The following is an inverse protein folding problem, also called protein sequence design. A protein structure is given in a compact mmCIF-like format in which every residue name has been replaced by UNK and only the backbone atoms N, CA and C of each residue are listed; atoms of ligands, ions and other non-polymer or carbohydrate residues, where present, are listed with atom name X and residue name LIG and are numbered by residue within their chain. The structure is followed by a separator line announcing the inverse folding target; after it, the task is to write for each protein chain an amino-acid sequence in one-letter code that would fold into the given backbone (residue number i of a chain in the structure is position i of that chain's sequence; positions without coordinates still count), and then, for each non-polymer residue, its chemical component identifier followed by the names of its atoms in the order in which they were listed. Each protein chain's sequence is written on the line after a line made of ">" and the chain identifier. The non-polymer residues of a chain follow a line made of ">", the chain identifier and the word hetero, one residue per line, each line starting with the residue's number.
data_IF_626246561188
#
_entry.id   IF_626246561188
#
_cell.length_a   1.000
_cell.length_b   1.000
_cell.length_c   1.000
_cell.angle_alpha   90.00
_cell.angle_beta   90.00
_cell.angle_gamma   90.00
#
_symmetry.space_group_name_H-M   'P 1'
#
loop_
_entity.id
_entity.type
_entity.pdbx_description
1 polymer ?
#
# COMPACT_ATOMS: atom_id res chain seq x y z
N UNK A 1 14.88 -32.94 -63.35
CA UNK A 1 14.39 -31.67 -62.63
C UNK A 1 13.91 -31.75 -61.26
N UNK A 2 14.59 -31.01 -60.80
CA UNK A 2 14.79 -31.34 -59.20
C UNK A 2 14.74 -29.60 -58.68
N UNK A 3 14.22 -29.53 -57.62
CA UNK A 3 13.37 -28.01 -57.25
C UNK A 3 12.23 -27.84 -57.47
N UNK A 4 11.28 -27.76 -56.78
CA UNK A 4 10.18 -27.40 -56.67
C UNK A 4 8.70 -27.56 -55.39
N UNK A 5 9.30 -28.36 -53.90
CA UNK A 5 8.64 -29.43 -53.09
C UNK A 5 9.35 -28.86 -51.92
N UNK A 6 10.33 -28.20 -51.91
CA UNK A 6 10.93 -27.74 -50.31
C UNK A 6 10.68 -26.36 -49.70
N UNK A 7 9.70 -25.17 -50.38
CA UNK A 7 9.52 -23.75 -50.45
C UNK A 7 8.09 -23.37 -49.63
N UNK A 8 6.90 -24.46 -49.22
CA UNK A 8 6.05 -24.28 -49.16
C UNK A 8 6.51 -24.35 -47.70
N UNK A 9 6.63 -25.34 -46.76
CA UNK A 9 7.20 -25.93 -45.33
C UNK A 9 7.43 -24.94 -44.77
N UNK A 10 8.45 -24.04 -45.49
CA UNK A 10 9.08 -23.07 -44.63
C UNK A 10 8.75 -21.75 -44.15
N UNK A 11 7.20 -21.28 -44.94
CA UNK A 11 6.57 -20.33 -44.89
C UNK A 11 5.25 -20.24 -43.27
N UNK A 12 5.04 -21.77 -43.86
CA UNK A 12 3.62 -22.27 -42.61
C UNK A 12 4.63 -22.74 -41.25
N UNK A 13 6.01 -22.31 -40.66
CA UNK A 13 5.86 -22.55 -39.54
C UNK A 13 6.67 -21.33 -38.81
N UNK A 14 6.52 -20.26 -39.10
CA UNK A 14 6.92 -18.49 -38.97
C UNK A 14 5.21 -17.97 -38.35
N UNK A 15 4.46 -18.24 -38.75
CA UNK A 15 2.78 -17.85 -38.14
C UNK A 15 2.73 -18.61 -36.62
N UNK A 16 3.43 -19.07 -35.82
CA UNK A 16 2.80 -19.61 -34.65
C UNK A 16 4.22 -19.75 -33.61
N UNK A 17 4.87 -18.60 -33.80
CA UNK A 17 5.55 -17.99 -32.28
C UNK A 17 5.24 -16.34 -32.57
N UNK A 18 3.84 -16.33 -32.60
CA UNK A 18 2.66 -14.58 -32.56
C UNK A 18 1.99 -14.67 -31.91
N UNK A 19 1.77 -15.75 -30.51
CA UNK A 19 0.79 -15.77 -29.50
C UNK A 19 0.63 -17.02 -28.57
N UNK A 20 2.42 -16.87 -27.66
CA UNK A 20 2.19 -16.89 -26.56
C UNK A 20 1.21 -15.82 -25.52
N UNK A 21 0.03 -16.07 -25.46
CA UNK A 21 -1.00 -15.42 -25.07
C UNK A 21 -0.12 -14.88 -23.62
N UNK A 22 -0.12 -13.81 -23.47
CA UNK A 22 0.63 -12.74 -22.07
C UNK A 22 -0.41 -13.22 -21.23
N UNK A 23 -0.30 -14.27 -20.61
CA UNK A 23 -0.60 -14.52 -19.25
C UNK A 23 -0.46 -13.63 -18.32
N UNK A 24 -1.77 -12.46 -18.63
CA UNK A 24 -1.96 -11.73 -17.44
C UNK A 24 -2.17 -12.20 -16.79
N UNK A 25 -1.54 -12.56 -15.83
CA UNK A 25 -2.32 -12.60 -14.28
C UNK A 25 -3.39 -11.89 -14.38
N UNK A 26 -4.61 -11.99 -13.84
CA UNK A 26 -5.68 -10.99 -14.50
C UNK A 26 -5.57 -9.95 -12.88
N UNK A 27 -5.07 -8.89 -13.22
CA UNK A 27 -5.02 -8.03 -12.00
C UNK A 27 -6.30 -7.29 -11.93
N UNK A 28 -6.85 -6.87 -10.52
CA UNK A 28 -8.29 -6.58 -10.34
C UNK A 28 -8.40 -4.92 -11.22
N UNK A 29 -9.27 -4.70 -12.33
CA UNK A 29 -9.87 -3.42 -12.30
C UNK A 29 -10.19 -2.89 -11.52
N UNK A 30 -9.82 -1.23 -11.10
CA UNK A 30 -10.66 -0.54 -9.88
C UNK A 30 -12.19 -0.88 -10.33
N UNK A 31 -12.66 -0.47 -9.39
CA UNK A 31 -14.09 -0.33 -9.19
C UNK A 31 -14.70 0.88 -8.61
N UNK A 32 -13.69 1.47 -8.21
CA UNK A 32 -13.70 3.09 -8.10
C UNK A 32 -12.84 3.79 -7.92
N UNK A 33 -12.72 5.44 -8.14
CA UNK A 33 -12.11 6.20 -7.24
C UNK A 33 -12.10 6.47 -6.01
N UNK A 34 -11.40 6.19 -4.70
CA UNK A 34 -11.25 6.71 -3.66
C UNK A 34 -10.51 8.56 -3.49
N UNK A 35 -11.61 9.38 -2.89
CA UNK A 35 -10.91 10.33 -2.33
C UNK A 35 -10.07 10.24 -1.44
N UNK A 36 -8.80 10.97 -1.51
CA UNK A 36 -7.81 10.90 -0.50
C UNK A 36 -7.40 11.99 -0.10
N UNK A 37 -7.76 13.05 1.30
CA UNK A 37 -7.10 14.07 1.84
C UNK A 37 -5.84 14.22 2.21
N UNK A 38 -4.88 14.60 1.37
CA UNK A 38 -3.26 14.38 2.02
C UNK A 38 -3.13 14.80 2.73
N UNK A 39 -2.11 14.42 4.04
CA UNK A 39 -1.19 14.97 5.22
C UNK A 39 0.12 16.04 5.06
N UNK A 40 0.58 15.98 5.70
CA UNK A 40 1.53 17.01 5.40
C UNK A 40 2.49 16.64 6.30
N UNK A 41 3.92 16.64 5.71
CA UNK A 41 5.19 16.40 6.11
C UNK A 41 6.43 16.32 5.70
N UNK A 42 7.42 15.63 5.59
CA UNK A 42 8.98 16.36 5.25
C UNK A 42 9.79 15.03 5.14
N UNK A 43 10.52 15.96 3.71
CA UNK A 43 11.42 14.92 3.49
C UNK A 43 12.68 15.49 3.05
N UNK A 44 14.00 15.36 3.40
CA UNK A 44 15.35 16.19 2.52
C UNK A 44 14.93 17.91 2.32
N UNK A 45 14.26 18.34 3.22
CA UNK A 45 13.55 19.73 3.18
C UNK A 45 12.45 20.25 2.16
N UNK A 46 12.31 19.23 1.82
CA UNK A 46 10.59 19.37 0.91
C UNK A 46 9.58 18.81 1.58
N UNK A 47 8.38 19.40 1.20
CA UNK A 47 7.09 19.09 1.40
C UNK A 47 6.78 17.56 0.96
N UNK A 48 6.11 17.03 2.15
CA UNK A 48 6.02 15.27 1.82
C UNK A 48 4.78 15.36 1.97
N UNK A 49 3.89 15.14 1.19
CA UNK A 49 2.30 14.76 1.01
C UNK A 49 2.29 12.80 1.27
N UNK A 50 1.65 12.38 2.60
CA UNK A 50 0.95 11.20 2.39
C UNK A 50 -0.30 10.81 2.90
N UNK A 51 -0.32 9.51 3.27
CA UNK A 51 -1.64 9.20 3.58
C UNK A 51 -1.24 7.93 4.48
N UNK A 52 -1.03 8.06 6.01
CA UNK A 52 -1.53 7.18 7.32
C UNK A 52 -2.51 6.20 6.68
N UNK A 53 -2.22 4.84 6.62
CA UNK A 53 -3.29 3.93 6.88
C UNK A 53 -3.83 3.11 7.85
N UNK A 54 -2.52 2.71 8.78
CA UNK A 54 -2.40 1.99 10.11
C UNK A 54 -1.30 1.97 11.04
N UNK A 55 -1.85 2.04 12.04
CA UNK A 55 -0.30 2.08 13.00
C UNK A 55 -0.08 0.41 14.17
N UNK A 56 1.05 0.18 14.55
CA UNK A 56 1.25 -1.13 15.57
C UNK A 56 0.53 -0.59 16.83
N UNK A 57 0.42 0.45 17.08
CA UNK A 57 -0.12 0.91 18.68
C UNK A 57 -1.24 1.67 18.23
N UNK A 58 -1.96 1.41 19.37
CA UNK A 58 -3.10 1.60 19.94
C UNK A 58 -3.71 3.69 19.86
N UNK A 59 -2.47 4.04 20.90
CA UNK A 59 -2.86 4.77 20.94
C UNK A 59 -2.58 6.04 19.60
N UNK A 60 -1.45 5.66 18.97
CA UNK A 60 -1.75 6.30 17.45
C UNK A 60 -2.57 6.25 16.39
N UNK A 61 -3.39 5.20 16.82
CA UNK A 61 -4.21 4.61 15.76
C UNK A 61 -5.62 5.33 16.29
N UNK A 62 -5.60 5.39 17.31
CA UNK A 62 -7.08 6.16 17.99
C UNK A 62 -6.97 7.77 17.83
N UNK A 63 -5.75 8.33 17.44
CA UNK A 63 -5.58 9.42 17.75
C UNK A 63 -6.16 10.20 15.92
N UNK A 64 -6.74 10.85 15.66
CA UNK A 64 -7.76 11.58 14.39
C UNK A 64 -5.91 12.10 13.42
N UNK A 65 -5.81 11.21 12.45
CA UNK A 65 -4.82 11.45 12.13
C UNK A 65 -5.00 10.47 10.75
N UNK A 66 -6.08 10.72 10.15
CA UNK A 66 -6.31 10.12 8.74
C UNK A 66 -6.60 10.74 7.62
N UNK A 67 -6.13 10.30 6.84
CA UNK A 67 -6.48 10.91 5.32
C UNK A 67 -7.77 10.82 4.74
N UNK A 68 -8.04 9.55 4.84
CA UNK A 68 -9.11 8.73 4.05
C UNK A 68 -10.47 9.73 4.58
N UNK A 69 -11.58 10.06 3.77
CA UNK A 69 -12.45 11.20 3.65
C UNK A 69 -13.34 10.31 4.35
N UNK A 70 -13.98 10.87 5.41
CA UNK A 70 -14.92 9.82 6.53
C UNK A 70 -14.00 8.91 6.73
N UNK A 71 -13.11 9.37 7.76
CA UNK A 71 -12.84 7.66 8.78
C UNK A 71 -12.06 9.11 9.86
N UNK A 72 -12.18 8.33 10.97
CA UNK A 72 -11.79 9.08 12.71
C UNK A 72 -10.91 8.67 12.63
N UNK A 73 -10.04 7.47 12.35
CA UNK A 73 -9.07 6.93 13.36
C UNK A 73 -8.28 6.09 12.06
N UNK A 74 -6.69 5.92 12.67
CA UNK A 74 -6.63 4.60 11.57
C UNK A 74 -6.52 3.41 12.19
N UNK A 75 -6.27 2.42 11.41
CA UNK A 75 -6.58 0.74 11.57
C UNK A 75 -5.82 0.40 12.71
N UNK A 76 -5.56 -0.49 13.63
CA UNK A 76 -4.60 -1.22 14.40
C UNK A 76 -4.25 -1.90 14.19
N UNK A 77 -3.14 -2.14 13.99
CA UNK A 77 -2.31 -3.82 13.53
C UNK A 77 -1.29 -3.76 14.26
N UNK A 78 -1.69 -4.23 15.32
CA UNK A 78 -0.63 -4.69 16.36
C UNK A 78 0.60 -5.57 15.80
N UNK A 79 0.62 -7.13 15.22
CA UNK A 79 1.23 -7.87 14.16
C UNK A 79 2.21 -6.92 13.51
N UNK A 80 2.26 -5.78 13.15
CA UNK A 80 2.92 -5.15 12.34
C UNK A 80 4.21 -4.15 13.03
N UNK A 81 4.25 -4.32 14.26
CA UNK A 81 5.26 -3.82 14.86
C UNK A 81 6.50 -5.28 14.74
N UNK A 82 5.98 -6.02 14.01
CA UNK A 82 7.23 -7.28 14.05
C UNK A 82 8.15 -6.94 12.52
N UNK A 83 7.69 -5.69 11.80
CA UNK A 83 8.31 -5.10 10.58
C UNK A 83 9.70 -4.19 11.14
N UNK A 84 9.68 -4.04 12.57
CA UNK A 84 11.30 -3.28 12.56
C UNK A 84 12.20 -4.68 12.49
N UNK A 85 11.92 -6.13 13.19
CA UNK A 85 12.79 -7.02 13.43
C UNK A 85 13.34 -7.58 12.32
N UNK A 86 11.97 -7.63 11.52
CA UNK A 86 12.25 -7.68 9.79
C UNK A 86 12.90 -7.06 9.33
N UNK A 87 13.77 -5.73 9.63
CA UNK A 87 13.96 -4.79 8.75
C UNK A 87 13.81 -4.06 7.46
N UNK A 88 12.33 -4.16 7.65
CA UNK A 88 11.47 -3.49 6.66
C UNK A 88 11.32 -2.07 6.75
N UNK A 89 11.36 -1.11 8.03
CA UNK A 89 11.18 -0.10 8.21
C UNK A 89 11.90 1.08 8.25
N UNK A 90 12.21 2.33 7.58
CA UNK A 90 12.63 3.43 7.77
C UNK A 90 11.71 4.26 9.21
N UNK A 91 12.84 5.30 9.26
CA UNK A 91 12.74 5.87 10.29
C UNK A 91 11.27 7.33 10.06
N UNK A 92 10.75 7.14 11.09
CA UNK A 92 9.57 8.91 10.43
C UNK A 92 10.00 9.31 11.78
N UNK A 93 10.20 10.47 12.09
CA UNK A 93 10.37 11.66 13.22
C UNK A 93 8.81 12.33 13.64
N UNK A 94 8.53 12.11 14.53
CA UNK A 94 7.57 12.79 15.08
C UNK A 94 7.51 13.73 16.20
N UNK A 95 7.27 15.10 16.15
CA UNK A 95 7.66 16.04 17.23
C UNK A 95 6.38 16.28 18.21
N UNK A 96 6.87 16.42 19.60
CA UNK A 96 5.49 15.74 20.37
C UNK A 96 5.04 17.07 20.82
N UNK A 97 6.30 18.28 20.79
CA UNK A 97 5.22 19.54 21.40
C UNK A 97 5.80 20.83 20.40
N UNK A 98 5.73 20.75 19.26
CA UNK A 98 6.55 21.48 18.64
C UNK A 98 5.04 21.19 17.44
N UNK A 99 4.36 21.65 17.22
CA UNK A 99 2.96 21.39 15.52
C UNK A 99 4.20 21.62 14.37
N UNK A 100 4.21 20.56 14.14
CA UNK A 100 4.96 20.44 12.16
C UNK A 100 4.16 19.03 12.10
N UNK A 101 4.22 18.48 10.81
CA UNK A 101 4.39 17.05 9.79
C UNK A 101 5.10 16.49 10.41
N UNK A 102 5.36 15.25 10.64
CA UNK A 102 6.72 14.18 10.46
C UNK A 102 7.69 14.33 9.75
N UNK A 103 8.77 13.98 9.39
CA UNK A 103 9.88 13.87 8.86
C UNK A 103 10.13 12.68 8.51
N UNK A 104 10.14 12.40 7.05
CA UNK A 104 10.32 10.81 6.67
C UNK A 104 11.81 11.36 6.21
N UNK A 105 12.58 9.48 6.46
CA UNK A 105 13.91 9.34 6.61
C UNK A 105 14.15 9.27 4.83
N UNK A 106 13.14 8.62 3.52
CA UNK A 106 13.36 8.71 2.39
C UNK A 106 11.95 8.66 1.96
N UNK A 107 12.15 9.03 0.46
CA UNK A 107 11.05 9.12 -0.49
C UNK A 107 10.25 8.07 -1.46
N UNK A 108 9.62 7.92 -2.22
CA UNK A 108 9.37 7.29 -3.59
C UNK A 108 10.12 7.52 -4.59
N UNK A 109 11.29 8.51 -4.61
CA UNK A 109 12.15 8.76 -5.72
C UNK A 109 13.41 8.20 -5.37
N UNK A 110 13.42 7.50 -4.30
CA UNK A 110 14.38 6.48 -3.96
C UNK A 110 14.18 5.08 -3.96
N UNK A 111 13.65 4.32 -4.92
CA UNK A 111 12.86 3.20 -4.95
C UNK A 111 13.82 1.70 -4.11
N UNK A 112 15.18 1.83 -4.12
CA UNK A 112 15.94 0.72 -3.69
C UNK A 112 15.52 0.60 -1.71
N UNK A 113 15.52 1.99 -1.47
CA UNK A 113 15.73 2.19 0.53
C UNK A 113 14.20 2.61 0.62
N UNK A 114 13.13 3.35 -0.54
CA UNK A 114 11.93 3.77 -0.35
C UNK A 114 11.64 2.42 0.64
N UNK A 115 10.29 2.66 1.70
CA UNK A 115 9.59 1.83 2.31
C UNK A 115 7.59 2.57 3.00
N UNK A 116 6.82 2.27 2.53
CA UNK A 116 5.89 3.04 3.54
C UNK A 116 5.57 2.40 4.72
N UNK A 117 6.66 1.23 4.90
CA UNK A 117 6.17 1.02 6.81
C UNK A 117 7.46 1.94 7.44
N UNK A 118 6.82 2.77 8.55
CA UNK A 118 7.91 3.30 9.08
C UNK A 118 7.98 3.26 10.88
N UNK A 119 8.67 3.16 11.40
CA UNK A 119 9.68 2.80 12.62
C UNK A 119 9.41 4.77 12.96
N UNK A 120 8.39 4.84 14.42
CA UNK A 120 8.15 6.11 14.74
C UNK A 120 9.49 6.54 15.51
N UNK A 121 9.82 7.55 15.50
CA UNK A 121 11.21 8.44 16.26
C UNK A 121 10.39 9.52 17.22
N UNK A 122 10.09 9.67 18.19
CA UNK A 122 9.49 10.95 19.00
C UNK A 122 10.64 11.75 19.14
N UNK A 123 10.26 13.02 18.84
CA UNK A 123 11.23 14.48 19.24
C UNK A 123 10.62 15.25 20.19
N UNK A 124 11.09 14.81 21.56
CA UNK A 124 10.51 16.62 22.43
C UNK A 124 11.88 17.39 22.75
N UNK A 125 11.60 18.86 21.94
CA UNK A 125 12.43 19.78 22.72
C UNK A 125 12.19 20.10 24.01
N UNK A 126 13.70 20.32 24.36
CA UNK A 126 13.59 20.24 26.29
C UNK A 126 13.28 21.76 26.26
N UNK A 127 13.80 22.85 25.33
CA UNK A 127 12.96 24.09 25.47
C UNK A 127 11.72 24.58 24.50
N UNK A 128 9.92 24.67 25.20
CA UNK A 128 10.04 24.77 23.40
C UNK A 128 9.61 25.87 23.18
N UNK A 129 10.17 27.42 23.40
CA UNK A 129 10.52 28.24 23.23
C UNK A 129 11.46 28.37 22.10
N UNK A 130 12.29 27.46 22.29
CA UNK A 130 13.75 27.60 21.14
C UNK A 130 13.32 26.56 19.95
N UNK A 131 12.23 25.89 19.71
CA UNK A 131 11.59 24.97 19.24
C UNK A 131 11.89 25.61 17.74
N UNK A 132 12.20 24.69 16.71
CA UNK A 132 12.54 25.10 15.46
C UNK A 132 12.02 24.21 13.90
N UNK A 133 11.20 24.65 13.13
CA UNK A 133 11.16 23.27 12.30
C UNK A 133 12.41 22.31 12.08
N UNK A 134 11.93 21.11 12.16
CA UNK A 134 12.41 19.76 11.49
C UNK A 134 12.11 19.67 10.44
N UNK A 135 13.00 19.15 8.97
CA UNK A 135 12.44 19.31 7.92
C UNK A 135 13.46 18.31 7.12
N UNK A 136 14.23 17.78 8.08
CA UNK A 136 15.33 17.08 7.10
C UNK A 136 16.37 16.19 8.64
N UNK A 137 16.07 15.09 8.07
CA UNK A 137 16.04 13.82 9.07
C UNK A 137 18.14 13.51 9.14
N UNK A 138 18.67 13.96 8.57
CA UNK A 138 20.41 14.36 9.05
C UNK A 138 20.39 15.45 10.19
N UNK A 139 21.53 15.25 10.90
CA UNK A 139 21.94 16.00 12.02
C UNK A 139 22.13 17.32 11.55
N UNK A 140 21.30 18.42 12.71
CA UNK A 140 21.60 19.88 12.11
C UNK A 140 23.05 20.45 12.30
N UNK A 141 23.38 21.43 11.42
CA UNK A 141 24.97 22.14 11.40
C UNK A 141 24.25 23.41 10.40
N UNK A 142 25.05 24.33 10.40
CA UNK A 142 25.59 25.29 10.02
C UNK A 142 25.09 25.64 8.15
N UNK A 143 24.93 24.74 7.33
CA UNK A 143 24.53 23.90 6.35
C UNK A 143 23.29 23.67 6.32
N UNK A 144 22.62 22.67 7.27
CA UNK A 144 21.44 22.02 7.70
C UNK A 144 19.92 22.68 9.01
N UNK A 145 20.31 23.49 8.56
CA UNK A 145 19.59 24.47 10.58
C UNK A 145 18.20 23.84 10.24
N UNK A 146 17.40 22.99 9.74
CA UNK A 146 16.56 22.61 9.58
C UNK A 146 16.34 21.20 10.11
N UNK A 147 17.61 20.22 10.47
CA UNK A 147 18.17 18.70 10.59
C UNK A 147 17.78 18.44 12.36
N UNK A 148 17.69 16.92 12.27
CA UNK A 148 17.44 16.54 13.64
C UNK A 148 18.41 17.64 14.56
N UNK A 149 17.57 18.08 15.61
CA UNK A 149 18.25 18.88 17.14
C UNK A 149 19.30 17.55 17.37
N UNK A 150 20.25 17.92 18.36
CA UNK A 150 21.33 17.76 18.77
C UNK A 150 20.96 17.49 20.45
N UNK A 151 21.52 16.75 21.20
CA UNK A 151 20.65 16.21 22.59
C UNK A 151 21.09 17.34 23.43
N UNK A 152 21.10 18.67 22.99
CA UNK A 152 21.04 19.49 24.25
C UNK A 152 20.15 20.33 23.92
N UNK A 153 19.41 20.16 22.43
CA UNK A 153 18.21 21.11 22.23
C UNK A 153 17.17 20.02 22.25
N UNK A 154 16.84 18.54 22.14
CA UNK A 154 16.00 18.03 22.07
C UNK A 154 15.79 16.50 22.59
N UNK A 155 15.17 15.56 23.24
CA UNK A 155 15.24 14.18 23.21
C UNK A 155 14.59 13.69 22.58
N UNK A 156 15.58 12.27 21.44
CA UNK A 156 14.76 11.95 20.56
C UNK A 156 14.79 10.62 20.80
N UNK A 157 13.78 10.08 20.93
CA UNK A 157 13.71 8.35 21.52
C UNK A 157 12.61 7.96 20.54
N UNK A 158 13.64 6.68 20.29
CA UNK A 158 13.35 5.70 18.77
C UNK A 158 12.17 4.46 20.13
N UNK A 159 11.02 4.63 18.79
CA UNK A 159 9.72 3.87 19.60
C UNK A 159 9.96 2.46 18.85
N UNK A 160 9.15 1.48 19.20
CA UNK A 160 8.26 0.03 18.94
C UNK A 160 7.42 0.51 18.19
N UNK A 161 6.96 1.77 17.83
CA UNK A 161 5.75 1.94 17.05
C UNK A 161 6.00 2.01 15.61
N UNK A 162 5.13 1.13 15.00
CA UNK A 162 5.33 1.40 13.31
C UNK A 162 4.03 1.66 12.67
N UNK A 163 4.49 2.60 11.75
CA UNK A 163 2.95 3.40 11.10
C UNK A 163 3.23 2.96 9.64
N UNK A 164 2.03 2.69 8.88
CA UNK A 164 2.21 2.27 7.34
C UNK A 164 1.47 3.96 7.18
N UNK A 165 2.14 4.45 6.04
CA UNK A 165 2.11 5.80 5.20
C UNK A 165 2.92 5.69 4.20
N UNK A 166 2.10 5.80 3.09
CA UNK A 166 2.66 6.06 2.14
C UNK A 166 2.84 7.63 1.13
N UNK A 167 3.98 7.66 0.64
CA UNK A 167 4.17 9.33 0.23
C UNK A 167 3.47 8.89 -1.10
N UNK A 168 2.35 9.58 -1.31
CA UNK A 168 2.19 10.36 -2.48
C UNK A 168 2.27 11.01 -3.71
N UNK A 169 2.72 12.36 -2.91
CA UNK A 169 3.97 13.15 -3.63
C UNK A 169 5.12 14.08 -2.29
N UNK A 170 5.83 14.29 -3.50
CA UNK A 170 7.15 15.29 -2.71
C UNK A 170 7.19 16.81 -3.51
N UNK A 171 7.45 17.63 -2.63
CA UNK A 171 7.16 18.97 -3.02
C UNK A 171 6.36 19.63 -3.44
N UNK A 172 6.10 21.00 -3.71
CA UNK A 172 5.14 21.82 -4.18
C UNK A 172 3.64 21.27 -4.47
N UNK A 173 2.48 21.65 -4.25
CA UNK A 173 1.57 20.52 -4.90
C UNK A 173 0.73 21.31 -6.24
N UNK A 174 1.63 22.69 -6.48
CA UNK A 174 1.00 23.82 -7.26
C UNK A 174 1.70 23.01 -8.66
N UNK A 175 0.74 23.29 -10.14
CA UNK A 175 1.09 22.45 -11.17
C UNK A 175 0.30 21.28 -11.62
N UNK A 176 0.48 20.80 -12.99
CA UNK A 176 -0.01 19.87 -13.67
C UNK A 176 0.05 18.34 -12.23
N UNK A 177 -0.81 17.62 -11.90
CA UNK A 177 -0.05 16.56 -11.55
C UNK A 177 0.67 15.20 -12.48
N UNK A 178 0.05 15.26 -13.33
CA UNK A 178 0.71 14.44 -14.53
C UNK A 178 0.83 14.95 -16.10
N UNK A 179 2.41 15.23 -16.76
CA UNK A 179 3.37 14.64 -15.88
C UNK A 179 3.73 15.96 -14.67
N UNK A 180 4.36 15.37 -13.21
CA UNK A 180 5.08 15.85 -12.13
C UNK A 180 6.12 17.19 -12.75
N UNK A 181 5.58 18.33 -11.84
CA UNK A 181 6.90 19.39 -12.33
C UNK A 181 8.19 18.84 -12.10
N UNK A 182 9.38 19.55 -12.47
CA UNK A 182 10.90 18.79 -12.41
C UNK A 182 10.68 19.44 -10.96
N UNK A 183 11.65 18.23 -10.27
CA UNK A 183 12.21 18.31 -8.89
C UNK A 183 10.91 17.72 -8.35
N UNK A 184 10.04 17.74 -8.25
CA UNK A 184 9.01 16.94 -7.59
C UNK A 184 8.24 15.27 -7.68
N UNK A 185 7.72 15.01 -6.95
CA UNK A 185 7.00 13.33 -7.52
C UNK A 185 5.62 13.65 -7.15
N UNK A 186 4.91 12.78 -7.58
CA UNK A 186 3.54 12.70 -8.19
C UNK A 186 3.14 10.85 -8.29
N UNK A 187 2.59 10.40 -7.42
CA UNK A 187 2.14 9.23 -7.70
C UNK A 187 0.90 8.68 -8.77
N UNK A 188 1.27 7.54 -9.57
CA UNK A 188 0.99 8.05 -11.24
C UNK A 188 -0.08 7.11 -10.64
N UNK A 189 -1.26 6.68 -10.09
CA UNK A 189 -2.42 6.18 -10.29
C UNK A 189 -3.39 7.65 -9.71
N UNK A 190 -2.87 8.63 -9.19
CA UNK A 190 -3.45 9.60 -9.00
C UNK A 190 -4.14 10.72 -10.17
N UNK A 191 -5.50 10.85 -10.16
CA UNK A 191 -6.12 11.28 -11.45
C UNK A 191 -6.57 12.78 -10.97
N UNK A 192 -6.89 12.99 -10.25
CA UNK A 192 -7.97 14.35 -9.57
C UNK A 192 -7.30 14.46 -8.75
N UNK A 193 -7.03 15.68 -8.72
CA UNK A 193 -6.25 16.19 -7.32
C UNK A 193 -6.71 17.87 -7.52
N UNK A 194 -7.91 18.18 -6.00
CA UNK A 194 -8.46 19.58 -5.49
C UNK A 194 -7.29 20.07 -4.94
N UNK A 195 -6.54 21.10 -5.32
CA UNK A 195 -5.36 21.80 -5.21
C UNK A 195 -5.74 21.96 -3.73
N UNK A 196 -7.21 23.08 -3.21
CA UNK A 196 -7.56 23.75 -2.12
C UNK A 196 -7.70 22.71 -0.92
N UNK A 197 -8.68 21.44 -1.29
CA UNK A 197 -8.85 20.43 -0.47
C UNK A 197 -7.76 19.28 -0.32
N UNK A 198 -6.77 19.43 -1.19
CA UNK A 198 -5.66 18.85 -0.67
C UNK A 198 -5.50 17.26 -1.09
N UNK A 199 -7.03 17.33 -2.06
CA UNK A 199 -7.83 15.52 -1.95
C UNK A 199 -7.42 14.82 -3.72
N UNK A 200 -6.62 13.92 -3.18
CA UNK A 200 -6.67 13.11 -4.08
C UNK A 200 -7.43 12.11 -4.71
N UNK A 201 -7.47 11.77 -5.94
CA UNK A 201 -8.56 10.44 -6.52
C UNK A 201 -7.73 9.48 -6.78
N UNK A 202 -7.60 8.14 -6.03
CA UNK A 202 -6.99 7.10 -6.24
C UNK A 202 -7.63 6.06 -6.29
N UNK A 203 -7.37 4.84 -7.16
CA UNK A 203 -7.95 3.67 -7.58
C UNK A 203 -8.20 2.50 -6.26
N UNK A 204 -9.55 2.66 -6.13
CA UNK A 204 -10.17 1.93 -5.22
C UNK A 204 -10.45 0.34 -5.40
N UNK A 205 -10.63 -0.75 -5.12
CA UNK A 205 -10.86 -2.09 -5.58
C UNK A 205 -11.22 -3.13 -4.38
N UNK A 206 -12.99 -3.34 -4.89
CA UNK A 206 -13.50 -4.15 -3.71
C UNK A 206 -12.60 -5.61 -3.68
N UNK A 207 -13.07 -5.76 -2.33
CA UNK A 207 -12.59 -7.32 -2.09
C UNK A 207 -13.22 -7.68 -0.91
N UNK A 208 -13.53 -9.22 -1.26
CA UNK A 208 -14.38 -9.94 0.40
C UNK A 208 -12.85 -10.39 0.66
N UNK A 209 -13.23 -10.48 2.28
CA UNK A 209 -12.74 -10.49 3.66
C UNK A 209 -13.60 -11.17 4.52
N UNK A 210 -12.94 -12.31 5.28
CA UNK A 210 -13.70 -13.26 6.18
C UNK A 210 -13.98 -12.04 7.35
N UNK A 211 -15.07 -12.22 7.59
CA UNK A 211 -15.58 -11.53 8.97
C UNK A 211 -15.17 -11.65 10.23
N UNK A 212 -14.03 -11.24 10.83
CA UNK A 212 -12.87 -11.95 11.66
C UNK A 212 -13.45 -11.87 13.33
N UNK A 213 -15.38 -11.67 13.53
CA UNK A 213 -15.83 -11.59 14.57
C UNK A 213 -16.19 -12.97 14.44
N UNK A 214 -17.11 -13.65 13.09
CA UNK A 214 -18.16 -14.33 12.99
C UNK A 214 -17.59 -15.73 12.72
N UNK A 215 -16.25 -15.63 11.78
CA UNK A 215 -15.68 -16.54 10.65
C UNK A 215 -16.35 -16.91 9.83
N UNK A 216 -17.71 -16.85 9.94
CA UNK A 216 -18.89 -16.94 8.50
C UNK A 216 -19.43 -16.24 7.57
N UNK A 217 -19.29 -15.03 8.11
CA UNK A 217 -19.87 -14.06 6.68
C UNK A 217 -18.68 -13.20 6.18
N UNK A 218 -19.09 -13.09 5.13
CA UNK A 218 -17.85 -12.31 4.40
C UNK A 218 -18.66 -10.42 4.25
N UNK A 219 -17.51 -9.56 4.24
CA UNK A 219 -17.32 -8.60 4.51
C UNK A 219 -16.81 -7.76 3.46
N UNK A 220 -17.45 -7.01 2.55
CA UNK A 220 -17.21 -6.34 1.58
C UNK A 220 -16.04 -4.68 1.76
N UNK A 221 -14.82 -4.71 1.41
CA UNK A 221 -13.93 -3.76 1.54
C UNK A 221 -13.54 -2.94 0.57
N UNK A 222 -12.84 -2.03 0.68
CA UNK A 222 -12.29 -1.41 -0.53
C UNK A 222 -10.81 -1.56 -0.02
N UNK A 223 -9.88 -1.91 -1.34
CA UNK A 223 -8.83 -1.88 -1.09
C UNK A 223 -7.97 -0.93 -1.68
N UNK A 224 -6.72 -0.50 -1.48
CA UNK A 224 -6.13 0.66 -1.97
C UNK A 224 -4.44 0.12 -2.28
N UNK A 225 -4.05 0.33 -3.48
CA UNK A 225 -2.55 -0.61 -3.82
C UNK A 225 -1.93 1.03 -3.77
N UNK A 226 -0.63 1.15 -2.78
CA UNK A 226 -0.77 2.35 -2.57
C UNK A 226 1.30 2.13 -3.27
N UNK A 227 1.61 1.04 -2.89
CA UNK A 227 3.27 0.34 -2.97
C UNK A 227 3.17 -0.42 -3.28
N UNK A 228 4.27 -1.14 -3.99
CA UNK A 228 4.43 -2.02 -4.55
C UNK A 228 6.03 -2.27 -4.83
N UNK A 229 6.43 -4.09 -4.58
CA UNK A 229 7.79 -4.63 -4.44
C UNK A 229 8.10 -4.52 -5.90
N UNK A 230 7.83 -4.84 -6.71
CA UNK A 230 8.31 -4.28 -8.33
C UNK A 230 8.20 -3.63 -9.15
N UNK A 231 8.74 -3.38 -10.69
CA UNK A 231 9.11 -2.14 -11.38
C UNK A 231 7.34 -2.35 -11.93
N UNK A 232 7.41 -3.95 -12.37
CA UNK A 232 6.10 -4.27 -13.12
C UNK A 232 4.90 -4.05 -12.59
N UNK A 233 4.39 -4.37 -11.50
CA UNK A 233 3.28 -4.45 -10.38
C UNK A 233 3.15 -3.07 -10.14
N UNK A 234 4.01 -2.41 -9.82
CA UNK A 234 4.07 -0.92 -9.53
C UNK A 234 3.72 -0.09 -10.67
N UNK A 235 4.30 -0.27 -12.08
CA UNK A 235 3.79 0.35 -12.97
C UNK A 235 2.31 -0.02 -13.57
N UNK A 236 2.10 -1.45 -13.19
CA UNK A 236 -0.06 -1.92 -13.57
C UNK A 236 -0.52 -1.16 -12.64
N UNK A 237 -0.71 -1.09 -11.68
CA UNK A 237 -1.30 -0.62 -10.82
C UNK A 237 -1.17 1.48 -10.86
N UNK A 238 -0.12 2.20 -11.45
CA UNK A 238 0.53 3.13 -10.85
C UNK A 238 0.84 3.67 -9.73
N UNK A 239 0.89 2.11 -8.71
CA UNK A 239 1.69 2.67 -7.61
C UNK A 239 2.95 3.23 -6.83
N UNK A 240 3.71 3.30 -6.08
CA UNK A 240 5.22 3.26 -5.56
C UNK A 240 5.78 2.78 -5.57
N UNK A 241 7.29 2.73 -6.53
CA UNK A 241 7.67 1.61 -6.70
C UNK A 241 8.40 1.26 -5.03
N UNK A 242 8.57 0.52 -4.52
CA UNK A 242 9.32 -0.13 -3.35
C UNK A 242 9.59 -1.28 -3.37
N UNK A 243 11.31 -1.46 -3.03
CA UNK A 243 11.95 -2.82 -3.67
C UNK A 243 12.31 -3.74 -2.73
N UNK A 244 11.94 -2.70 -1.03
CA UNK A 244 12.16 -3.58 0.08
C UNK A 244 10.90 -4.01 0.45
N UNK A 245 9.49 -4.12 -0.42
CA UNK A 245 8.73 -4.93 0.05
C UNK A 245 9.13 -6.76 -0.42
N UNK A 246 9.72 -6.49 -1.11
CA UNK A 246 10.33 -7.77 -1.73
C UNK A 246 10.72 -8.57 -0.63
N UNK A 247 11.13 -8.18 0.18
CA UNK A 247 11.86 -9.11 1.62
C UNK A 247 10.84 -9.05 2.82
N UNK A 248 9.37 -9.32 2.33
CA UNK A 248 8.67 -9.09 3.67
C UNK A 248 8.52 -10.16 3.76
N UNK A 249 8.89 -10.73 4.97
CA UNK A 249 8.70 -12.15 5.33
C UNK A 249 7.15 -13.15 5.29
N UNK A 250 7.04 -13.79 5.21
CA UNK A 250 5.49 -14.64 4.75
C UNK A 250 4.77 -14.69 5.93
N UNK A 251 5.22 -14.79 7.15
CA UNK A 251 4.85 -14.52 8.61
C UNK A 251 4.37 -12.75 8.52
N UNK A 252 3.87 -12.20 7.66
CA UNK A 252 4.04 -10.58 7.98
C UNK A 252 2.93 -9.97 6.46
N UNK A 253 2.69 -10.98 5.93
CA UNK A 253 1.36 -10.96 4.60
C UNK A 253 1.00 -11.62 4.51
N UNK A 254 -0.49 -11.48 4.08
CA UNK A 254 -1.13 -12.36 3.98
C UNK A 254 -1.64 -12.35 2.49
N UNK A 255 -2.45 -13.48 1.69
CA UNK A 255 -2.55 -13.50 0.53
C UNK A 255 -3.75 -12.78 -0.13
N UNK A 256 -3.77 -12.33 -1.05
CA UNK A 256 -4.48 -11.67 -2.00
C UNK A 256 -4.89 -12.62 -3.09
N UNK A 257 -5.65 -13.05 -3.32
CA UNK A 257 -6.50 -14.13 -3.92
C UNK A 257 -6.61 -13.67 -5.44
N UNK A 258 -6.29 -13.87 -6.84
CA UNK A 258 -7.52 -13.12 -7.69
C UNK A 258 -7.47 -13.95 -9.11
N UNK A 259 -8.54 -14.39 -9.10
CA UNK A 259 -8.85 -15.37 -10.09
C UNK A 259 -8.54 -15.08 -11.78
N UNK A 260 -7.66 -15.59 -12.43
CA UNK A 260 -7.49 -15.51 -13.84
C UNK A 260 -9.02 -15.32 -14.62
N UNK A 261 -8.92 -14.60 -15.98
CA UNK A 261 -10.22 -14.64 -16.58
C UNK A 261 -10.06 -15.81 -17.63
N UNK A 262 -11.03 -16.55 -17.79
CA UNK A 262 -12.44 -16.02 -17.58
C UNK A 262 -13.04 -16.03 -15.94
N UNK A 263 -13.36 -14.78 -15.77
CA UNK A 263 -13.95 -15.11 -14.14
C UNK A 263 -15.91 -14.69 -14.25
N UNK A 264 -16.38 -14.48 -13.18
CA UNK A 264 -18.19 -14.75 -12.90
C UNK A 264 -17.89 -13.28 -12.84
N UNK A 265 -19.43 -12.64 -13.82
CA UNK A 265 -19.65 -11.00 -13.25
C UNK A 265 -19.81 -10.77 -12.10
N UNK A 266 -18.97 -10.07 -11.02
CA UNK A 266 -18.94 -9.54 -9.96
C UNK A 266 -18.30 -10.78 -8.90
N UNK A 267 -17.44 -11.02 -9.16
CA UNK A 267 -16.46 -11.61 -8.58
C UNK A 267 -14.82 -10.87 -8.44
N UNK A 268 -15.16 -9.90 -7.09
CA UNK A 268 -13.89 -9.60 -6.29
C UNK A 268 -13.16 -10.80 -5.96
N UNK A 269 -11.51 -10.21 -5.80
CA UNK A 269 -10.92 -10.63 -5.43
C UNK A 269 -10.94 -11.11 -3.41
N UNK A 270 -10.38 -12.08 -2.74
CA UNK A 270 -10.53 -12.40 -1.98
C UNK A 270 -9.27 -12.36 -0.83
N UNK A 271 -9.14 -11.80 0.27
CA UNK A 271 -8.17 -11.93 1.56
C UNK A 271 -8.88 -12.51 2.84
N UNK A 272 -7.74 -12.96 2.95
CA UNK A 272 -8.28 -13.46 4.60
C UNK A 272 -8.39 -12.77 5.72
N UNK A 273 -7.58 -11.61 5.97
CA UNK A 273 -7.74 -10.96 6.95
C UNK A 273 -8.32 -9.74 7.32
N UNK A 274 -9.62 -9.22 7.45
CA UNK A 274 -10.22 -8.00 7.67
C UNK A 274 -9.88 -7.24 8.58
N UNK A 275 -9.76 -6.36 8.82
CA UNK A 275 -9.43 -5.13 10.20
C UNK A 275 -11.22 -4.65 9.94
N UNK A 276 -11.40 -4.74 11.60
CA UNK A 276 -12.51 -4.54 12.27
C UNK A 276 -12.75 -2.96 12.13
N UNK A 277 -13.66 -2.41 11.93
CA UNK A 277 -14.35 -1.08 11.62
C UNK A 277 -13.91 -0.74 13.29
N UNK A 278 -13.86 0.25 13.40
CA UNK A 278 -13.88 1.08 14.52
C UNK A 278 -15.13 1.48 14.95
N UNK A 279 -16.01 0.59 14.57
CA UNK A 279 -17.43 1.02 15.27
C UNK A 279 -17.85 1.28 16.96
N UNK A 280 -18.24 1.75 17.05
CA UNK A 280 -18.29 2.51 18.96
C UNK A 280 -16.63 2.64 19.89
N UNK A 281 -15.98 2.77 18.87
CA UNK A 281 -14.32 2.97 19.39
C UNK A 281 -13.83 1.94 20.20
N UNK A 282 -14.04 0.64 19.41
CA UNK A 282 -13.50 -0.55 19.61
C UNK A 282 -12.26 -0.40 18.41
N UNK A 283 -10.79 -0.98 19.13
CA UNK A 283 -9.83 -0.91 18.22
C UNK A 283 -9.82 -2.59 17.41
N UNK A 284 -9.54 -2.25 16.35
CA UNK A 284 -9.48 -3.61 15.78
C UNK A 284 -8.62 -4.74 16.14
N UNK A 285 -10.20 -5.54 16.99
CA UNK A 285 -9.68 -7.40 17.40
C UNK A 285 -8.83 -8.03 16.55
N UNK A 286 -8.57 -7.77 15.06
CA UNK A 286 -8.38 -8.83 14.31
C UNK A 286 -6.94 -8.63 14.36
N UNK A 287 -6.22 -8.98 15.34
CA UNK A 287 -4.58 -9.15 15.57
C UNK A 287 -3.78 -9.45 14.13
N UNK A 288 -4.49 -10.29 13.54
CA UNK A 288 -3.74 -10.91 11.87
C UNK A 288 -3.18 -10.26 10.83
N UNK A 289 -4.33 -8.91 10.71
CA UNK A 289 -4.69 -8.36 9.94
C UNK A 289 -3.33 -7.51 9.30
N UNK A 290 -3.04 -7.35 8.69
CA UNK A 290 -1.68 -7.23 7.98
C UNK A 290 -2.23 -6.28 6.26
N UNK A 291 -1.62 -4.94 5.90
CA UNK A 291 -1.74 -4.67 4.42
C UNK A 291 -0.99 -5.29 3.15
N UNK A 292 0.24 -5.70 3.79
CA UNK A 292 0.91 -6.45 2.96
C UNK A 292 0.43 -7.32 2.23
N UNK A 293 0.59 -7.70 1.25
CA UNK A 293 -0.37 -8.95 0.79
C UNK A 293 0.38 -9.23 -0.42
N UNK A 294 0.25 -10.82 -0.40
CA UNK A 294 0.95 -11.27 -2.02
C UNK A 294 0.35 -12.06 -2.21
N UNK A 295 0.30 -10.89 -3.74
CA UNK A 295 -0.81 -11.21 -5.04
C UNK A 295 -0.50 -13.03 -5.20
N UNK A 296 -1.83 -14.07 -4.85
CA UNK A 296 -2.23 -15.28 -5.31
C UNK A 296 -2.98 -15.47 -6.90
N UNK A 297 -2.50 -15.69 -7.82
CA UNK A 297 -3.38 -15.22 -8.99
C UNK A 297 -3.54 -16.94 -9.12
N UNK A 298 -4.63 -17.44 -9.95
CA UNK A 298 -5.57 -18.79 -9.89
C UNK A 298 -6.37 -18.99 -11.08
N UNK A 299 -6.09 -19.75 -11.59
CA UNK A 299 -6.55 -20.35 -12.23
C UNK A 299 -7.89 -21.47 -12.32
N UNK A 300 -8.90 -21.34 -13.07
CA UNK A 300 -10.31 -22.03 -12.10
C UNK A 300 -10.50 -23.57 -13.29
N UNK A 301 -10.70 -24.65 -12.45
CA UNK A 301 -11.61 -25.42 -13.41
C UNK A 301 -12.83 -26.25 -13.25
N UNK A 302 -13.75 -24.92 -12.53
CA UNK A 302 -15.06 -24.88 -12.52
C UNK A 302 -16.15 -23.90 -13.02
N UNK A 303 -17.17 -24.20 -13.72
CA UNK A 303 -17.66 -23.48 -14.30
C UNK A 303 -18.30 -21.82 -13.92
N UNK A 304 -17.66 -21.40 -15.14
CA UNK A 304 -18.58 -19.80 -15.05
C UNK A 304 -18.79 -19.19 -14.33
N UNK A 305 -20.23 -19.52 -13.93
CA UNK A 305 -21.11 -19.39 -13.01
C UNK A 305 -21.26 -19.37 -11.61
N UNK A 306 -19.79 -20.31 -11.04
CA UNK A 306 -19.50 -20.37 -9.78
C UNK A 306 -19.05 -19.27 -9.21
N UNK A 307 -19.38 -18.33 -8.28
CA UNK A 307 -18.94 -17.33 -7.64
C UNK A 307 -18.12 -17.72 -6.11
N UNK A 308 -16.86 -17.41 -5.64
CA UNK A 308 -16.46 -17.69 -4.66
C UNK A 308 -16.47 -16.60 -4.00
N UNK A 309 -17.16 -16.44 -2.98
CA UNK A 309 -16.82 -15.29 -2.38
C UNK A 309 -16.19 -15.30 -0.78
N UNK A 310 -16.34 -16.12 -0.16
CA UNK A 310 -15.99 -16.22 1.05
C UNK A 310 -14.42 -17.40 1.25
N UNK A 311 -13.51 -17.07 2.18
CA UNK A 311 -12.64 -17.82 2.13
C UNK A 311 -12.61 -19.36 2.83
N UNK A 312 -13.85 -19.90 3.17
CA UNK A 312 -14.19 -21.39 3.41
C UNK A 312 -14.05 -22.04 1.77
N UNK A 313 -15.17 -21.25 0.92
CA UNK A 313 -15.30 -22.01 -0.21
C UNK A 313 -13.96 -21.69 -1.34
N UNK A 314 -13.14 -21.18 -0.61
CA UNK A 314 -12.02 -20.75 -1.42
C UNK A 314 -11.24 -22.20 -0.90
N UNK A 315 -10.63 -22.39 -0.26
CA UNK A 315 -9.97 -23.41 0.59
C UNK A 315 -9.72 -24.83 0.41
N UNK A 316 -11.91 -25.25 0.26
CA UNK A 316 -12.24 -26.29 0.09
C UNK A 316 -11.74 -26.60 -1.59
N UNK A 317 -12.41 -25.42 -2.37
CA UNK A 317 -11.75 -25.44 -4.07
C UNK A 317 -10.25 -25.71 -4.34
N UNK A 318 -9.08 -25.24 -3.45
CA UNK A 318 -8.09 -25.36 -3.82
C UNK A 318 -7.63 -26.71 -3.14
N UNK A 319 -8.62 -27.08 -1.82
CA UNK A 319 -8.42 -29.03 -1.69
C UNK A 319 -8.65 -29.71 -2.25
N UNK A 320 -9.95 -29.27 -3.26
CA UNK A 320 -10.35 -29.76 -4.20
C UNK A 320 -9.77 -30.04 -5.72
N UNK A 321 -8.85 -29.45 -5.51
CA UNK A 321 -8.06 -29.56 -6.95
C UNK A 321 -9.07 -28.67 -8.23
N UNK A 322 -9.67 -27.87 -7.79
CA UNK A 322 -10.86 -27.15 -8.08
C UNK A 322 -10.60 -25.42 -9.08
N UNK A 323 -9.16 -25.04 -8.10
CA UNK A 323 -8.50 -24.11 -8.24
C UNK A 323 -7.14 -24.26 -8.36
N UNK A 324 -6.41 -23.33 -9.05
CA UNK A 324 -4.95 -23.83 -9.11
C UNK A 324 -4.07 -22.81 -9.07
N UNK A 325 -2.83 -22.34 -8.21
CA UNK A 325 -1.84 -21.32 -8.05
C UNK A 325 -1.31 -21.17 -8.95
N UNK A 326 -1.16 -20.07 -9.82
CA UNK A 326 -0.80 -19.74 -10.89
C UNK A 326 0.35 -18.53 -11.08
N UNK A 327 0.49 -17.93 -10.19
CA UNK A 327 1.78 -16.94 -10.00
C UNK A 327 1.22 -16.61 -8.31
N UNK A 328 2.64 -16.66 -7.30
CA UNK A 328 2.70 -15.93 -5.88
C UNK A 328 4.13 -15.10 -5.81
N UNK A 329 4.28 -14.53 -6.94
CA UNK A 329 5.56 -13.99 -7.04
C UNK A 329 5.78 -11.92 -6.71
N UNK A 330 4.31 -11.58 -6.56
CA UNK A 330 3.93 -9.93 -6.63
C UNK A 330 3.66 -9.79 -4.87
N UNK A 331 4.56 -8.64 -4.50
CA UNK A 331 4.47 -8.14 -3.32
C UNK A 331 3.48 -7.10 -2.90
N UNK A 332 2.70 -6.22 -2.33
CA UNK A 332 2.28 -4.69 -2.74
C UNK A 332 1.84 -4.62 -0.90
N UNK A 333 2.22 -2.88 -1.04
CA UNK A 333 1.00 -2.60 0.49
C UNK A 333 -0.25 -2.18 -0.13
N UNK A 334 -1.57 -2.76 0.42
CA UNK A 334 -2.71 -2.49 0.23
C UNK A 334 -3.69 -2.56 1.58
N UNK A 335 -3.77 -1.51 2.03
CA UNK A 335 -4.46 -1.43 3.07
C UNK A 335 -6.00 -1.51 2.61
N UNK A 336 -6.74 -1.99 3.96
CA UNK A 336 -8.21 -2.39 3.62
C UNK A 336 -8.93 -1.10 4.18
N UNK A 337 -9.78 -0.48 3.46
CA UNK A 337 -10.68 0.65 4.28
C UNK A 337 -11.85 0.12 4.15
N UNK A 338 -12.74 0.93 5.36
CA UNK A 338 -14.24 0.94 5.39
C UNK A 338 -15.02 1.29 4.28
N UNK A 339 -15.90 0.15 3.72
CA UNK A 339 -16.87 0.63 2.90
C UNK A 339 -18.25 1.92 3.00
N UNK A 340 -17.88 3.26 2.39
CA UNK A 340 -18.67 4.19 2.80
C UNK A 340 -20.05 3.81 3.20
N UNK A 341 -20.91 2.75 2.87
CA UNK A 341 -21.98 2.55 3.34
C UNK A 341 -22.24 1.50 4.53
N UNK A 342 -20.66 0.96 5.01
CA UNK A 342 -20.51 0.53 6.70
C UNK A 342 -20.28 1.94 7.68
N UNK A 343 -21.26 2.99 7.52
CA UNK A 343 -21.35 3.97 8.39
C UNK A 343 -22.60 4.00 8.53
#
# INVERSE_FOLDING_TARGET
>A
MRFGLLLIASVLAVFFIGCTDISRAAYPVPDRLVPITLLHGWVDDQAAWYVPTLSSDPKFAEIPQTSILNTDTLTFAPGFAACIDAGLVNDVYIVANYVQGPVFSTAPTEPDIYTPIWQVNTITWLDPNRARPITNDKPADALNPTGLPSPDEAVIVRTNVVLNASILAVGSLKGSWLPAPQGTYRIPQGTIFGQQSKTLLIPGYDVFCQNPLTQRGTWLRTMLILDAADPATAYQFGANLSARLANVPPALMQRLYVMNEPKPMSQCPIVRECPIPNRFSIPNTNYRYTPLMLITAMDRHLPLYAVINNVQSLDWLLQAELLTVTDESRIINAPLIPLASER
#
